data_IF_734121159578
#
_entry.id   IF_734121159578
#
_cell.length_a   1.000
_cell.length_b   1.000
_cell.length_c   1.000
_cell.angle_alpha   90.00
_cell.angle_beta   90.00
_cell.angle_gamma   90.00
#
_symmetry.space_group_name_H-M   'P 1'
#
loop_
_entity.id
_entity.type
_entity.pdbx_description
1 polymer ?
#
# COMPACT_ATOMS: atom_id res chain seq x y z
N UNK A 1 -63.29 -14.33 23.97
CA UNK A 1 -62.40 -13.89 23.77
C UNK A 1 -61.14 -13.88 23.34
N UNK A 2 -60.53 -14.16 22.63
CA UNK A 2 -59.73 -14.27 22.22
C UNK A 2 -58.65 -13.55 22.28
N UNK A 3 -57.58 -13.44 22.37
CA UNK A 3 -56.48 -12.80 22.86
C UNK A 3 -55.33 -13.19 21.47
N UNK A 4 -55.31 -12.17 20.88
CA UNK A 4 -54.67 -12.57 20.06
C UNK A 4 -53.22 -11.83 21.05
N UNK A 5 -52.62 -12.86 20.82
CA UNK A 5 -50.99 -12.58 21.04
C UNK A 5 -50.07 -12.60 19.83
N UNK A 6 -50.11 -11.24 19.36
CA UNK A 6 -48.95 -11.55 17.99
C UNK A 6 -48.08 -11.52 19.16
N UNK A 7 -47.11 -12.49 19.02
CA UNK A 7 -45.53 -12.63 19.40
C UNK A 7 -45.12 -12.30 17.90
N UNK A 8 -44.92 -10.75 18.40
CA UNK A 8 -44.10 -10.28 17.47
C UNK A 8 -42.42 -10.44 17.39
N UNK A 9 -42.47 -11.47 16.85
CA UNK A 9 -40.74 -12.40 17.01
C UNK A 9 -40.11 -11.19 16.70
N UNK A 10 -39.39 -10.07 17.66
CA UNK A 10 -38.16 -9.61 17.02
C UNK A 10 -37.17 -10.65 16.29
N UNK A 11 -37.14 -10.82 15.88
CA UNK A 11 -36.06 -11.24 14.92
C UNK A 11 -35.09 -9.79 15.19
N UNK A 12 -34.19 -10.61 16.31
CA UNK A 12 -33.09 -9.77 16.83
C UNK A 12 -32.37 -10.55 15.19
N UNK A 13 -31.95 -9.51 14.63
CA UNK A 13 -31.17 -9.92 13.30
C UNK A 13 -29.60 -9.49 14.63
N UNK A 14 -29.07 -10.62 14.50
CA UNK A 14 -27.80 -10.30 15.09
C UNK A 14 -27.08 -10.33 14.02
N UNK A 15 -27.20 -8.80 13.37
CA UNK A 15 -26.37 -8.44 12.73
C UNK A 15 -24.84 -8.36 13.16
N UNK A 16 -24.89 -8.35 14.30
CA UNK A 16 -23.61 -8.31 14.85
C UNK A 16 -22.39 -9.26 14.48
N UNK A 17 -22.62 -10.29 14.55
CA UNK A 17 -21.93 -11.47 14.29
C UNK A 17 -21.27 -11.87 12.73
N UNK A 18 -20.90 -10.79 12.12
CA UNK A 18 -20.30 -11.50 11.16
C UNK A 18 -18.89 -10.66 11.06
N UNK A 19 -18.17 -11.56 12.14
CA UNK A 19 -16.49 -11.57 12.39
C UNK A 19 -16.01 -11.97 11.04
N UNK A 20 -15.20 -11.20 10.88
CA UNK A 20 -14.50 -12.14 9.68
C UNK A 20 -14.51 -11.05 7.94
N UNK A 21 -15.22 -10.17 8.38
CA UNK A 21 -14.87 -9.11 7.67
C UNK A 21 -14.25 -8.25 7.79
N UNK A 22 -12.83 -8.27 7.41
CA UNK A 22 -11.76 -8.05 7.74
C UNK A 22 -11.44 -6.91 6.71
N UNK A 23 -11.90 -5.73 6.97
CA UNK A 23 -11.67 -4.30 6.11
C UNK A 23 -10.57 -4.58 5.44
N UNK A 24 -10.06 -4.84 4.34
CA UNK A 24 -9.48 -3.94 3.89
C UNK A 24 -8.89 -2.90 3.89
N UNK A 25 -7.55 -2.56 3.95
CA UNK A 25 -7.34 -1.66 4.50
C UNK A 25 -6.89 -0.93 3.75
N UNK A 26 -7.70 0.68 3.68
CA UNK A 26 -7.87 1.46 2.37
C UNK A 26 -6.36 1.70 1.96
N UNK A 27 -6.21 1.67 0.72
CA UNK A 27 -4.88 2.38 0.07
C UNK A 27 -3.81 3.74 0.51
N UNK A 28 -3.16 3.79 0.55
CA UNK A 28 -2.68 4.78 0.65
C UNK A 28 -2.85 5.65 -0.65
N UNK A 29 -3.07 6.91 -0.15
CA UNK A 29 -3.45 8.25 -1.41
C UNK A 29 -2.38 7.93 -2.42
N UNK A 30 -1.06 7.93 -2.12
CA UNK A 30 0.14 8.24 -2.78
C UNK A 30 0.25 6.32 -3.58
N UNK A 31 -0.39 5.40 -3.52
CA UNK A 31 0.00 4.26 -3.63
C UNK A 31 0.02 4.32 -4.78
N UNK A 32 -0.97 4.51 -5.83
CA UNK A 32 -0.71 4.97 -7.35
C UNK A 32 0.04 5.52 -7.95
N UNK A 33 0.71 6.58 -7.49
CA UNK A 33 1.65 7.21 -7.89
C UNK A 33 3.10 6.55 -7.81
N UNK A 34 3.18 5.81 -6.06
CA UNK A 34 4.45 4.75 -5.98
C UNK A 34 4.30 3.69 -6.91
N UNK A 35 3.94 3.42 -7.43
CA UNK A 35 3.82 2.27 -8.74
C UNK A 35 3.79 2.45 -9.91
N UNK A 36 3.73 3.77 -10.18
CA UNK A 36 3.89 4.23 -11.24
C UNK A 36 5.67 4.51 -11.19
N UNK A 37 5.86 5.12 -10.57
CA UNK A 37 7.56 4.87 -9.93
C UNK A 37 8.01 4.02 -9.98
N UNK A 38 7.65 3.06 -9.27
CA UNK A 38 8.42 1.86 -9.25
C UNK A 38 8.57 1.06 -10.69
N UNK A 39 7.72 1.37 -11.47
CA UNK A 39 8.24 0.95 -12.86
C UNK A 39 9.38 1.40 -13.69
N UNK A 40 9.15 3.38 -13.10
CA UNK A 40 10.25 3.92 -14.18
C UNK A 40 11.75 3.74 -13.50
N UNK A 41 11.68 3.49 -12.15
CA UNK A 41 12.78 3.39 -11.14
C UNK A 41 13.55 1.99 -11.30
N UNK A 42 13.13 1.03 -11.49
CA UNK A 42 13.37 -0.21 -12.05
C UNK A 42 13.94 -0.65 -13.34
N UNK A 43 13.49 0.28 -14.11
CA UNK A 43 13.86 0.64 -15.73
C UNK A 43 14.88 1.01 -16.03
N UNK A 44 15.15 2.38 -14.76
CA UNK A 44 16.07 3.15 -14.96
C UNK A 44 17.22 2.34 -14.60
N UNK A 45 17.11 1.34 -12.90
CA UNK A 45 18.03 1.02 -12.33
C UNK A 45 18.83 -0.37 -13.55
N UNK A 46 18.21 -0.66 -14.44
CA UNK A 46 18.72 -1.78 -14.84
C UNK A 46 19.25 -1.13 -17.18
N UNK A 47 19.05 -0.02 -16.84
CA UNK A 47 19.36 0.81 -18.42
C UNK A 47 18.68 0.75 -19.09
N UNK A 48 17.75 -0.06 -19.35
CA UNK A 48 16.51 -0.64 -20.07
C UNK A 48 14.79 -0.87 -19.99
N UNK A 49 14.26 -0.81 -20.47
CA UNK A 49 12.98 -1.48 -20.39
C UNK A 49 12.65 -3.00 -21.18
N UNK A 50 12.89 -3.72 -20.29
CA UNK A 50 12.92 -5.32 -20.41
C UNK A 50 11.15 -5.44 -20.16
N UNK A 51 10.36 -6.19 -21.11
CA UNK A 51 9.06 -7.02 -20.88
C UNK A 51 8.79 -7.83 -19.98
N UNK A 52 10.57 -8.63 -19.26
CA UNK A 52 10.10 -9.50 -17.85
C UNK A 52 9.68 -8.42 -16.88
N UNK A 53 9.90 -7.08 -16.86
CA UNK A 53 10.16 -6.40 -15.55
C UNK A 53 8.63 -6.38 -14.95
N UNK A 54 8.68 -7.01 -13.85
CA UNK A 54 7.16 -6.43 -13.08
C UNK A 54 7.06 -6.02 -12.00
N UNK A 55 6.35 -5.02 -11.42
CA UNK A 55 5.97 -4.50 -10.24
C UNK A 55 4.61 -4.62 -9.14
N UNK A 56 4.97 -4.80 -8.42
CA UNK A 56 3.75 -5.00 -7.53
C UNK A 56 2.49 -3.99 -7.55
N UNK A 57 1.23 -4.38 -7.75
CA UNK A 57 -0.13 -3.93 -7.73
C UNK A 57 -0.11 -2.78 -6.72
N UNK A 58 0.33 -3.46 -5.69
CA UNK A 58 0.23 -2.69 -4.47
C UNK A 58 1.14 -1.82 -3.83
N UNK A 59 1.40 -0.79 -3.13
CA UNK A 59 2.44 -0.50 -1.88
C UNK A 59 1.79 -0.01 -1.03
N UNK A 60 3.01 -0.37 0.08
CA UNK A 60 2.44 -0.92 1.19
C UNK A 60 3.08 0.04 2.07
N UNK A 61 2.41 1.02 2.89
CA UNK A 61 3.04 1.74 3.84
C UNK A 61 3.93 1.27 5.21
N UNK A 62 5.21 1.24 5.53
CA UNK A 62 6.17 0.75 5.78
C UNK A 62 6.97 1.45 7.05
N UNK A 63 6.41 2.55 7.00
CA UNK A 63 6.43 3.26 7.85
C UNK A 63 6.76 4.94 7.64
N UNK A 64 7.70 5.71 8.77
CA UNK A 64 7.83 7.11 8.19
C UNK A 64 9.06 7.49 8.93
N UNK A 65 9.25 8.60 7.96
CA UNK A 65 10.87 9.32 8.22
C UNK A 65 10.63 10.79 8.99
N UNK A 66 11.73 10.79 9.57
CA UNK A 66 11.70 12.54 9.91
C UNK A 66 12.64 13.74 8.97
N UNK A 67 11.90 14.58 8.38
CA UNK A 67 12.79 15.39 7.50
C UNK A 67 14.13 15.80 8.07
N UNK A 68 14.52 16.03 7.39
CA UNK A 68 16.03 16.80 7.39
C UNK A 68 16.29 18.03 8.38
N UNK A 69 14.91 19.01 8.08
CA UNK A 69 14.87 20.03 8.69
C UNK A 69 13.29 20.68 9.11
N UNK A 70 13.02 20.92 10.14
CA UNK A 70 11.66 20.92 10.89
C UNK A 70 11.58 19.65 11.41
N UNK A 71 10.01 20.11 11.57
CA UNK A 71 9.18 19.05 12.01
C UNK A 71 8.22 17.67 11.27
N UNK A 72 8.63 17.87 10.19
CA UNK A 72 7.47 17.36 8.89
C UNK A 72 8.48 15.97 9.43
N UNK A 73 7.40 14.74 8.77
CA UNK A 73 7.65 13.64 8.59
C UNK A 73 6.99 13.42 7.14
N UNK A 74 7.54 12.62 6.72
CA UNK A 74 7.41 11.56 5.28
C UNK A 74 6.91 10.21 5.57
N UNK A 75 5.99 9.49 4.46
CA UNK A 75 5.44 8.10 4.77
C UNK A 75 6.38 7.32 3.46
N UNK A 76 6.75 6.22 4.06
CA UNK A 76 7.55 5.57 3.32
C UNK A 76 7.04 4.35 2.76
N UNK A 77 6.32 4.60 1.36
CA UNK A 77 5.95 3.73 1.01
C UNK A 77 6.94 2.41 0.06
N UNK A 78 6.35 1.06 0.25
CA UNK A 78 7.24 -0.15 0.12
C UNK A 78 6.38 -0.55 -1.52
N UNK A 79 7.19 -0.95 -2.60
CA UNK A 79 7.04 -1.69 -4.19
C UNK A 79 7.74 -2.51 -4.29
N UNK A 80 7.36 -3.79 -4.63
CA UNK A 80 8.44 -4.54 -4.58
C UNK A 80 8.62 -4.89 -6.35
N UNK A 81 9.61 -4.86 -6.98
CA UNK A 81 9.75 -5.51 -8.54
C UNK A 81 10.53 -6.53 -8.73
N UNK A 82 10.44 -7.34 -9.87
CA UNK A 82 11.09 -8.22 -10.03
C UNK A 82 11.21 -8.32 -11.62
N UNK A 83 12.78 -8.78 -11.76
CA UNK A 83 13.73 -8.80 -13.57
C UNK A 83 13.85 -10.33 -13.25
N UNK A 84 13.52 -11.32 -13.91
CA UNK A 84 13.79 -12.78 -14.25
C UNK A 84 13.73 -13.31 -12.65
N UNK A 85 14.86 -13.36 -12.22
CA UNK A 85 14.86 -14.18 -10.73
C UNK A 85 15.24 -12.94 -10.05
N UNK A 86 15.46 -11.91 -9.93
CA UNK A 86 15.67 -11.00 -9.41
C UNK A 86 14.53 -10.54 -8.71
N UNK A 87 14.76 -10.33 -7.49
CA UNK A 87 13.49 -9.01 -6.77
C UNK A 87 14.18 -8.23 -6.08
N UNK A 88 13.24 -7.07 -6.25
CA UNK A 88 14.11 -5.49 -5.50
C UNK A 88 12.54 -4.92 -5.08
N UNK A 89 13.32 -4.47 -3.87
CA UNK A 89 12.58 -3.93 -2.57
C UNK A 89 12.53 -2.14 -3.38
N UNK A 90 12.05 -1.58 -3.45
CA UNK A 90 12.12 0.28 -3.90
C UNK A 90 10.99 0.92 -2.69
N UNK A 91 11.22 1.79 -2.10
CA UNK A 91 10.79 2.92 -1.30
C UNK A 91 10.47 4.06 -1.82
N UNK A 92 9.69 4.50 -1.43
CA UNK A 92 9.19 6.22 -2.37
C UNK A 92 8.63 6.60 -1.09
N UNK A 93 9.68 8.33 -0.77
CA UNK A 93 9.22 8.72 0.40
C UNK A 93 8.46 9.94 0.21
N UNK A 94 7.63 9.77 0.72
CA UNK A 94 5.89 11.00 0.35
C UNK A 94 6.19 12.02 1.59
N UNK A 95 6.00 13.71 1.09
CA UNK A 95 5.95 14.20 2.18
C UNK A 95 4.28 14.58 2.70
N UNK A 96 4.22 14.17 4.04
CA UNK A 96 2.63 14.65 4.31
C UNK A 96 1.89 15.29 3.99
N UNK A 97 1.32 15.82 2.92
CA UNK A 97 0.42 16.75 2.28
C UNK A 97 -0.83 16.88 1.85
N UNK A 98 -1.71 16.76 2.75
CA UNK A 98 -3.26 16.11 2.33
C UNK A 98 -3.16 16.84 0.62
N UNK A 99 -4.08 15.64 0.06
CA UNK A 99 -4.35 15.98 -1.05
C UNK A 99 -2.81 15.72 -2.85
N UNK A 100 -2.11 16.09 -1.89
CA UNK A 100 -0.86 15.82 -2.71
C UNK A 100 -0.09 14.72 -2.87
N UNK A 101 0.56 14.23 -3.73
CA UNK A 101 1.81 12.75 -3.79
C UNK A 101 3.00 13.89 -4.08
N UNK A 102 3.86 14.29 -3.16
CA UNK A 102 4.98 15.06 -3.20
C UNK A 102 6.17 14.14 -2.86
N UNK A 103 6.83 13.41 -4.24
CA UNK A 103 8.05 12.73 -3.66
C UNK A 103 9.46 13.06 -2.94
N UNK A 104 10.04 12.85 -2.05
CA UNK A 104 11.19 13.45 -1.50
C UNK A 104 12.13 12.39 -1.61
N UNK A 105 12.26 11.37 -1.85
CA UNK A 105 12.94 10.46 -2.27
C UNK A 105 12.82 9.28 -2.53
N UNK A 106 13.59 8.53 -3.09
CA UNK A 106 14.03 7.35 -3.38
C UNK A 106 14.47 6.44 -3.70
N UNK A 107 14.78 4.62 -3.37
CA UNK A 107 15.89 3.92 -3.02
C UNK A 107 15.26 2.73 -3.94
N UNK A 108 16.37 1.91 -4.26
CA UNK A 108 16.24 0.14 -5.23
C UNK A 108 16.95 0.01 -4.17
N UNK A 109 16.63 -1.41 -3.66
CA UNK A 109 17.63 -2.44 -3.33
C UNK A 109 17.38 -3.44 -3.91
N UNK A 110 18.56 -4.56 -4.20
CA UNK A 110 18.13 -5.76 -4.89
C UNK A 110 18.06 -6.38 -2.99
N UNK A 111 17.28 -7.42 -3.02
CA UNK A 111 16.76 -8.62 -1.88
C UNK A 111 18.00 -9.84 -2.03
N UNK A 112 18.38 -10.15 -2.64
CA UNK A 112 19.08 -11.18 -3.40
C UNK A 112 20.73 -10.80 -2.54
N UNK A 113 21.20 -12.01 -2.12
CA UNK A 113 22.83 -12.39 -1.44
C UNK A 113 23.69 -11.80 -2.75
N UNK A 114 24.19 -11.41 -2.53
CA UNK A 114 25.63 -11.23 -3.33
C UNK A 114 26.58 -12.16 -3.72
N UNK A 115 26.85 -13.46 -2.40
CA UNK A 115 27.34 -13.73 -2.09
C UNK A 115 27.36 -15.56 -2.13
#
# INVERSE_FOLDING_TARGET
MMRRRVLAAAAALALAGLPGLARAEAAHPCAGDAIAHASKLLAFHFGETDLSMTVDSTAKLVGTVKALRGKGRFDVLEVMGYIYKGEYRMHFIYAQIPGDCVLMGQEILETSDPY
#
